data_IF_283787087940
#
_entry.id   IF_283787087940
#
_cell.length_a   1.000
_cell.length_b   1.000
_cell.length_c   1.000
_cell.angle_alpha   90.00
_cell.angle_beta   90.00
_cell.angle_gamma   90.00
#
_symmetry.space_group_name_H-M   'P 1'
#
loop_
_entity.id
_entity.type
_entity.pdbx_description
1 polymer ?
#
# COMPACT_ATOMS: atom_id res chain seq x y z
N UNK A 1 18.01 7.13 0.01
CA UNK A 1 16.56 6.88 -0.01
C UNK A 1 16.21 8.23 -0.54
N UNK A 2 15.15 8.38 -1.59
CA UNK A 2 14.89 9.17 -2.68
C UNK A 2 14.09 10.59 -1.65
N UNK A 3 15.13 12.00 -2.08
CA UNK A 3 14.74 13.00 -1.37
C UNK A 3 13.22 13.67 -1.17
N UNK A 4 12.10 12.97 -2.06
CA UNK A 4 11.02 13.12 -1.53
C UNK A 4 10.10 12.70 -0.20
N UNK A 5 10.87 11.71 0.13
CA UNK A 5 10.15 10.73 1.31
C UNK A 5 10.77 11.40 2.31
N UNK A 6 9.65 11.84 3.12
CA UNK A 6 9.27 12.87 4.49
C UNK A 6 9.79 14.35 4.16
N UNK A 7 9.24 14.87 2.60
CA UNK A 7 9.71 16.05 2.16
C UNK A 7 8.12 17.01 2.53
N UNK A 8 6.91 15.88 3.46
CA UNK A 8 5.95 16.65 3.20
C UNK A 8 4.94 16.73 1.86
N UNK A 9 5.50 16.22 0.95
CA UNK A 9 4.86 16.18 -0.37
C UNK A 9 4.17 14.78 -0.69
N UNK A 10 3.27 14.24 -1.77
CA UNK A 10 2.60 13.10 -2.45
C UNK A 10 3.30 13.26 -3.95
N UNK A 11 3.86 12.19 -4.27
CA UNK A 11 4.05 12.19 -5.86
C UNK A 11 3.23 11.64 -6.46
N UNK A 12 2.36 11.99 -7.15
CA UNK A 12 1.12 11.46 -8.13
C UNK A 12 1.17 11.11 -9.71
N UNK A 13 2.64 11.54 -10.03
CA UNK A 13 2.63 11.35 -11.28
C UNK A 13 4.16 10.10 -11.16
N UNK A 14 4.17 9.77 -12.26
CA UNK A 14 5.89 8.94 -12.64
C UNK A 14 6.99 9.68 -12.31
N UNK A 15 7.86 9.83 -11.89
CA UNK A 15 9.32 10.52 -12.27
C UNK A 15 10.39 9.58 -12.79
N UNK A 16 10.08 8.76 -13.69
CA UNK A 16 11.04 7.71 -14.10
C UNK A 16 9.96 7.23 -14.97
N UNK A 17 10.92 6.60 -16.04
CA UNK A 17 10.50 5.79 -16.79
C UNK A 17 11.02 4.49 -16.83
N UNK A 18 10.24 3.19 -16.96
CA UNK A 18 10.54 2.09 -16.97
C UNK A 18 12.31 1.71 -17.18
N UNK A 19 12.91 2.42 -18.00
CA UNK A 19 14.30 2.57 -18.58
C UNK A 19 15.15 3.23 -17.29
N UNK A 20 14.78 3.44 -16.38
CA UNK A 20 15.07 4.76 -15.20
C UNK A 20 15.19 5.89 -15.80
N UNK A 21 14.99 6.39 -16.35
CA UNK A 21 15.36 7.57 -16.89
C UNK A 21 14.59 8.65 -16.34
N UNK A 22 14.78 10.00 -15.84
CA UNK A 22 14.09 10.95 -15.22
C UNK A 22 12.88 11.45 -16.29
N UNK A 23 12.07 11.34 -15.81
CA UNK A 23 10.89 12.28 -16.67
C UNK A 23 10.98 13.44 -16.57
N UNK A 24 11.01 13.98 -17.95
CA UNK A 24 11.04 15.93 -18.27
C UNK A 24 9.82 16.98 -18.51
N UNK A 25 9.18 15.92 -17.81
CA UNK A 25 7.58 16.50 -18.00
C UNK A 25 7.57 17.55 -16.87
N UNK A 26 7.06 19.02 -17.23
CA UNK A 26 7.17 20.39 -16.74
C UNK A 26 6.51 20.07 -15.14
N UNK A 27 5.26 19.78 -15.28
CA UNK A 27 4.12 19.33 -14.31
C UNK A 27 4.93 18.43 -13.32
N UNK A 28 4.77 17.06 -13.92
CA UNK A 28 6.40 16.10 -13.10
C UNK A 28 7.10 16.66 -12.28
N UNK A 29 8.36 17.65 -12.99
CA UNK A 29 9.03 18.61 -12.00
C UNK A 29 8.82 19.44 -11.20
N UNK A 30 7.72 19.53 -11.24
CA UNK A 30 7.25 20.68 -10.56
C UNK A 30 6.79 19.99 -9.17
N UNK A 31 6.16 18.39 -9.39
CA UNK A 31 4.99 17.67 -8.61
C UNK A 31 7.06 16.84 -7.62
N UNK A 32 7.91 16.93 -8.04
CA UNK A 32 8.77 16.03 -8.21
C UNK A 32 10.32 17.15 -7.77
N UNK A 33 9.83 18.40 -7.16
CA UNK A 33 11.55 19.12 -7.09
C UNK A 33 10.84 19.43 -5.28
N UNK A 34 11.71 19.25 -4.66
CA UNK A 34 11.70 19.64 -3.58
C UNK A 34 12.08 21.11 -3.07
N UNK A 35 11.73 22.07 -2.04
CA UNK A 35 11.66 23.10 -1.62
C UNK A 35 13.33 23.71 -2.00
N UNK A 36 14.22 22.76 -1.63
CA UNK A 36 15.54 23.70 -2.35
C UNK A 36 16.04 23.14 -3.63
N UNK A 37 15.10 22.27 -4.37
CA UNK A 37 15.69 21.66 -5.81
C UNK A 37 15.19 23.08 -6.68
N UNK A 38 14.60 23.72 -6.21
CA UNK A 38 13.68 24.93 -7.32
C UNK A 38 15.33 25.80 -7.32
N UNK A 39 16.11 25.56 -6.56
CA UNK A 39 17.42 26.63 -7.21
C UNK A 39 18.73 26.02 -7.70
N UNK A 40 18.83 24.76 -8.13
CA UNK A 40 19.84 24.20 -8.28
C UNK A 40 19.98 22.79 -9.32
N UNK A 41 19.32 23.32 -10.78
CA UNK A 41 19.24 22.55 -11.71
C UNK A 41 20.51 22.67 -12.47
N UNK A 42 21.62 22.12 -12.33
CA UNK A 42 22.70 22.02 -13.01
C UNK A 42 23.72 21.26 -12.58
N UNK A 43 24.27 20.30 -12.09
CA UNK A 43 25.22 19.38 -12.58
C UNK A 43 25.41 17.71 -12.41
N UNK A 44 25.32 17.07 -13.22
CA UNK A 44 26.07 15.34 -13.40
C UNK A 44 27.79 15.21 -12.47
N UNK A 45 27.46 13.71 -12.46
CA UNK A 45 28.76 12.86 -12.34
C UNK A 45 28.30 11.74 -12.51
N UNK A 46 28.99 10.94 -13.18
CA UNK A 46 28.89 9.29 -13.08
C UNK A 46 29.47 8.95 -12.00
N UNK A 47 29.83 7.15 -11.85
CA UNK A 47 30.73 6.57 -11.11
C UNK A 47 30.23 5.13 -10.78
N UNK A 48 30.59 4.21 -10.75
CA UNK A 48 30.62 2.76 -11.06
C UNK A 48 29.66 1.59 -10.81
N UNK A 49 29.97 0.50 -11.56
CA UNK A 49 29.52 -0.03 -12.47
C UNK A 49 28.94 -1.51 -12.13
N UNK A 50 29.20 -2.17 -11.16
CA UNK A 50 29.19 -3.71 -11.04
C UNK A 50 28.15 -4.13 -9.87
N UNK A 51 27.96 -3.36 -8.58
CA UNK A 51 27.61 -3.43 -7.67
C UNK A 51 26.21 -2.44 -7.90
N UNK A 52 26.54 -1.38 -8.14
CA UNK A 52 25.38 -0.51 -8.56
C UNK A 52 23.78 -0.64 -9.66
N UNK A 53 24.24 -1.58 -10.49
CA UNK A 53 23.24 -2.26 -11.34
C UNK A 53 21.75 -2.66 -10.51
N UNK A 54 22.08 -3.53 -9.46
CA UNK A 54 21.09 -4.06 -8.76
C UNK A 54 20.75 -3.39 -7.79
N UNK A 55 21.19 -2.29 -7.41
CA UNK A 55 20.28 -1.05 -6.58
C UNK A 55 19.81 -0.24 -7.50
N UNK A 56 20.42 -0.08 -8.48
CA UNK A 56 19.97 0.98 -9.76
C UNK A 56 18.34 0.26 -10.17
N UNK A 57 18.27 -1.24 -10.14
CA UNK A 57 17.27 -1.79 -10.51
C UNK A 57 15.73 -2.03 -9.81
N UNK A 58 16.64 -2.27 -8.33
CA UNK A 58 15.57 -2.25 -7.29
C UNK A 58 15.04 -0.36 -7.17
N UNK A 59 15.77 0.53 -7.22
CA UNK A 59 15.37 1.57 -6.68
C UNK A 59 14.79 2.34 -7.79
N UNK A 60 15.00 1.92 -9.47
CA UNK A 60 13.24 1.91 -10.59
C UNK A 60 12.47 1.19 -10.02
N UNK A 61 12.86 0.06 -9.89
CA UNK A 61 10.80 -0.73 -9.25
C UNK A 61 10.50 0.30 -8.62
N UNK A 62 11.43 0.52 -7.39
CA UNK A 62 10.31 1.14 -6.42
C UNK A 62 9.97 2.41 -6.39
N UNK A 63 10.98 3.25 -7.09
CA UNK A 63 10.22 4.65 -7.88
C UNK A 63 9.24 4.46 -8.88
N UNK A 64 9.13 3.29 -9.36
CA UNK A 64 7.71 2.94 -10.42
C UNK A 64 6.71 3.11 -9.18
N UNK A 65 6.71 2.33 -8.33
CA UNK A 65 5.71 2.25 -7.58
C UNK A 65 5.38 4.15 -6.79
N UNK A 66 5.97 4.46 -6.65
CA UNK A 66 5.53 5.98 -5.50
C UNK A 66 4.49 6.72 -5.76
N UNK A 67 4.24 6.90 -7.66
CA UNK A 67 2.84 7.32 -7.92
C UNK A 67 1.87 6.27 -7.64
N UNK A 68 1.75 5.24 -7.55
CA UNK A 68 0.42 4.53 -7.38
C UNK A 68 0.47 4.57 -6.05
N UNK A 69 1.35 4.87 -5.02
CA UNK A 69 1.00 5.05 -3.53
C UNK A 69 0.38 6.06 -3.47
N UNK A 70 0.76 7.31 -4.46
CA UNK A 70 -0.15 8.45 -3.99
C UNK A 70 -1.29 8.69 -4.84
N UNK A 71 -1.99 7.90 -5.94
CA UNK A 71 -2.75 7.85 -6.44
C UNK A 71 -4.07 7.20 -5.74
N UNK A 72 -3.20 6.06 -4.42
CA UNK A 72 -3.97 5.29 -3.69
C UNK A 72 -4.68 5.93 -2.17
N UNK A 73 -3.28 7.00 -1.91
CA UNK A 73 -3.09 8.16 -0.64
C UNK A 73 -4.40 9.27 -1.23
N UNK A 74 -4.56 9.18 -1.91
CA UNK A 74 -5.37 10.16 -2.68
C UNK A 74 -6.63 10.12 -2.79
N UNK A 75 -6.82 8.72 -2.89
CA UNK A 75 -8.01 8.04 -2.47
C UNK A 75 -8.97 7.29 -1.05
N UNK A 76 -7.91 7.42 -0.30
CA UNK A 76 -8.02 6.77 0.84
C UNK A 76 -8.63 7.17 1.85
N UNK A 77 -9.82 6.99 2.62
CA UNK A 77 -10.49 7.50 3.76
C UNK A 77 -11.15 9.18 3.37
N UNK A 78 -11.24 9.55 2.62
CA UNK A 78 -11.67 11.23 1.89
C UNK A 78 -12.41 12.00 2.60
N UNK A 79 -13.61 11.04 3.25
CA UNK A 79 -14.80 11.77 3.66
C UNK A 79 -14.21 11.79 5.28
N UNK A 80 -13.04 11.42 5.72
CA UNK A 80 -12.54 11.80 7.47
C UNK A 80 -11.92 13.41 7.39
N UNK A 81 -12.05 14.12 8.29
CA UNK A 81 -11.80 15.07 8.35
C UNK A 81 -10.15 14.79 8.48
N UNK A 82 -9.66 14.33 9.60
CA UNK A 82 -8.26 13.98 9.26
C UNK A 82 -7.30 14.25 7.70
N UNK A 83 -7.85 13.76 6.81
CA UNK A 83 -7.32 13.81 5.86
C UNK A 83 -7.66 14.95 5.08
N UNK A 84 -7.94 16.06 5.65
CA UNK A 84 -8.11 17.79 5.07
C UNK A 84 -6.77 18.03 5.22
N UNK A 85 -5.95 17.83 6.02
CA UNK A 85 -4.69 18.39 6.67
C UNK A 85 -3.74 17.06 4.80
N UNK A 86 -2.80 18.16 4.31
CA UNK A 86 -2.01 17.77 3.43
C UNK A 86 -1.30 17.00 4.46
N UNK A 87 -0.29 17.43 5.42
CA UNK A 87 0.62 16.72 6.43
C UNK A 87 -0.06 15.49 6.49
N UNK A 88 -0.99 15.37 7.00
CA UNK A 88 -1.84 13.89 7.06
C UNK A 88 -1.46 12.41 5.93
N UNK A 89 -1.83 13.37 4.81
CA UNK A 89 -2.01 12.55 3.55
C UNK A 89 -0.25 12.02 3.19
N UNK A 90 0.53 13.32 3.56
CA UNK A 90 2.26 13.03 3.20
C UNK A 90 2.79 12.16 3.73
N UNK A 91 2.03 11.73 5.32
CA UNK A 91 2.78 10.96 6.66
C UNK A 91 2.09 9.54 5.65
N UNK A 92 0.76 9.54 5.84
CA UNK A 92 0.20 8.15 4.71
C UNK A 92 1.42 7.82 3.94
N UNK A 93 1.76 8.74 2.68
CA UNK A 93 2.71 8.39 1.77
C UNK A 93 3.80 7.84 2.22
N UNK A 94 4.72 8.64 3.03
CA UNK A 94 6.01 8.60 3.43
C UNK A 94 5.95 7.14 4.21
N UNK A 95 4.87 6.86 5.19
CA UNK A 95 4.94 5.31 5.57
C UNK A 95 4.90 4.34 4.27
N UNK A 96 3.95 4.57 3.56
CA UNK A 96 3.49 3.54 2.52
C UNK A 96 4.89 3.19 1.89
N UNK A 97 5.86 4.34 1.15
CA UNK A 97 6.98 4.60 0.74
C UNK A 97 8.07 4.00 1.37
N UNK A 98 8.20 4.10 2.30
CA UNK A 98 9.13 3.31 3.24
C UNK A 98 9.26 1.88 3.79
N UNK A 99 7.90 1.46 3.04
CA UNK A 99 7.50 -0.08 3.66
C UNK A 99 7.70 -0.64 2.22
N UNK A 100 7.66 -0.26 1.29
CA UNK A 100 7.76 -0.72 -0.05
C UNK A 100 8.99 -0.68 -0.43
N UNK A 101 9.92 0.07 0.46
CA UNK A 101 11.39 0.08 0.29
C UNK A 101 11.90 -1.17 1.07
N UNK A 102 11.00 -1.28 1.95
CA UNK A 102 11.98 -1.98 3.37
C UNK A 102 11.52 -4.02 2.73
N UNK A 103 10.25 -3.72 2.64
CA UNK A 103 9.63 -5.21 2.64
C UNK A 103 9.26 -5.48 1.05
N UNK A 104 10.86 -6.20 0.12
CA UNK A 104 10.44 -5.56 -1.28
C UNK A 104 10.16 -6.92 -1.73
N UNK A 105 9.79 -8.25 -1.33
CA UNK A 105 9.17 -9.27 -1.33
C UNK A 105 7.48 -9.16 -1.49
N UNK A 106 7.05 -8.10 -0.67
CA UNK A 106 5.82 -7.78 -0.86
C UNK A 106 6.02 -6.59 -1.67
N UNK A 107 6.62 -5.32 -1.38
CA UNK A 107 6.46 -4.35 -1.81
C UNK A 107 5.18 -3.61 -1.31
N UNK A 108 4.75 -2.37 -2.38
CA UNK A 108 3.20 -2.24 -2.05
C UNK A 108 2.63 -2.52 -2.92
N UNK A 109 1.72 -2.99 -2.49
CA UNK A 109 -0.14 -3.55 -2.85
C UNK A 109 -1.18 -2.73 -3.03
N UNK A 110 -2.20 -3.03 -3.66
CA UNK A 110 -3.63 -2.14 -3.37
C UNK A 110 -4.59 -1.96 -2.20
N UNK A 111 -4.77 -1.34 -1.51
CA UNK A 111 -5.48 -1.72 -0.23
C UNK A 111 -4.63 -2.07 0.92
N UNK A 112 -3.29 -1.84 1.10
CA UNK A 112 -2.24 -1.10 2.11
C UNK A 112 -2.30 0.27 2.68
N UNK A 113 -2.50 1.17 2.12
CA UNK A 113 -3.10 2.41 2.15
C UNK A 113 -4.41 2.29 3.18
N UNK A 114 -4.84 1.62 2.63
CA UNK A 114 -6.67 1.36 3.81
C UNK A 114 -5.90 0.77 5.44
N UNK A 115 -4.79 -0.32 4.99
CA UNK A 115 -4.35 -0.80 6.14
C UNK A 115 -3.65 0.24 7.04
N UNK A 116 -2.82 1.38 6.64
CA UNK A 116 -2.07 2.26 7.05
C UNK A 116 -2.84 3.17 7.46
N UNK A 117 -4.26 3.57 7.06
CA UNK A 117 -5.13 4.63 7.38
C UNK A 117 -4.67 4.82 9.23
N UNK A 118 -5.63 3.58 9.61
CA UNK A 118 -5.71 3.88 11.16
C UNK A 118 -4.49 3.61 11.74
N UNK A 119 -3.35 3.27 11.41
CA UNK A 119 -1.81 3.63 12.07
C UNK A 119 -1.99 5.07 12.39
N UNK A 120 -2.36 5.82 11.22
CA UNK A 120 -1.46 7.25 11.27
C UNK A 120 -2.80 8.07 11.83
N UNK A 121 -3.83 7.51 11.98
CA UNK A 121 -4.85 8.20 12.80
C UNK A 121 -4.41 7.99 14.10
N UNK A 122 -4.80 7.00 14.66
CA UNK A 122 -4.01 6.42 15.89
C UNK A 122 -2.83 7.21 16.80
N UNK A 123 -1.91 6.79 16.08
CA UNK A 123 -0.90 7.32 16.42
C UNK A 123 0.13 8.79 15.79
N UNK A 124 0.01 9.66 16.87
CA UNK A 124 0.31 11.20 16.29
C UNK A 124 2.18 10.80 16.02
N UNK A 125 2.69 9.88 16.35
CA UNK A 125 4.49 9.71 15.54
C UNK A 125 4.65 8.76 14.37
N UNK A 126 5.21 9.62 13.31
CA UNK A 126 5.00 9.04 12.31
C UNK A 126 5.45 7.71 12.20
N UNK A 127 7.35 7.60 13.18
CA UNK A 127 7.78 5.92 13.44
C UNK A 127 6.91 5.17 13.89
N UNK A 128 6.49 5.82 15.10
CA UNK A 128 5.54 4.95 15.58
C UNK A 128 4.43 4.38 15.01
N UNK A 129 4.01 4.66 13.84
CA UNK A 129 2.70 4.69 13.06
C UNK A 129 3.35 3.30 11.92
N UNK A 130 4.24 4.12 11.68
CA UNK A 130 5.39 3.03 10.77
C UNK A 130 5.75 1.44 10.92
N UNK A 131 6.01 1.63 12.49
CA UNK A 131 6.25 0.44 12.58
C UNK A 131 4.88 -0.56 13.33
N UNK A 132 4.02 0.22 13.73
CA UNK A 132 2.85 -0.88 13.89
C UNK A 132 2.28 -1.16 13.03
N UNK A 133 2.76 -0.29 11.70
CA UNK A 133 1.71 -1.11 10.58
C UNK A 133 3.02 -1.76 9.54
N UNK A 134 4.41 -1.84 9.98
CA UNK A 134 5.06 -2.86 9.72
C UNK A 134 4.89 -4.41 10.30
N UNK A 135 4.60 -4.22 11.39
CA UNK A 135 4.11 -5.28 12.08
C UNK A 135 3.03 -5.69 12.18
N UNK A 136 1.92 -5.38 11.65
CA UNK A 136 0.57 -5.48 11.40
C UNK A 136 0.96 -5.84 9.48
N UNK A 137 1.81 -5.45 9.14
CA UNK A 137 2.10 -6.02 7.45
C UNK A 137 2.71 -7.59 7.23
N UNK A 138 3.57 -7.55 9.03
CA UNK A 138 3.97 -8.60 8.90
C UNK A 138 3.36 -10.18 8.61
N UNK A 139 1.92 -9.98 9.95
CA UNK A 139 1.26 -11.01 9.55
C UNK A 139 0.08 -11.14 8.72
N UNK A 140 -0.06 -10.14 7.91
CA UNK A 140 -0.68 -9.79 6.89
C UNK A 140 -0.28 -10.51 5.24
N UNK A 141 1.67 -10.91 5.16
CA UNK A 141 2.20 -11.13 4.37
C UNK A 141 1.67 -12.09 3.44
N UNK A 142 0.70 -13.02 4.12
CA UNK A 142 0.65 -14.29 3.37
C UNK A 142 -0.62 -13.42 2.33
N UNK A 143 -1.34 -13.10 2.79
CA UNK A 143 -2.55 -12.20 2.09
C UNK A 143 -2.27 -11.30 0.88
N UNK A 144 -0.88 -10.46 0.89
CA UNK A 144 -0.25 -9.79 0.06
C UNK A 144 0.58 -10.55 -0.82
N UNK A 145 1.27 -11.89 -0.62
CA UNK A 145 1.87 -12.58 -1.68
C UNK A 145 0.68 -12.86 -2.82
N UNK A 146 0.88 -12.77 -4.07
CA UNK A 146 0.79 -13.15 -5.31
C UNK A 146 2.06 -14.00 -6.01
N UNK A 147 2.07 -15.27 -5.63
CA UNK A 147 2.57 -16.34 -6.71
C UNK A 147 2.16 -16.41 -8.67
N UNK A 148 2.85 -17.23 -8.95
CA UNK A 148 2.14 -17.58 -10.70
C UNK A 148 0.82 -18.45 -10.06
N UNK A 149 1.00 -19.29 -9.02
CA UNK A 149 -0.38 -20.12 -9.02
C UNK A 149 -0.84 -19.89 -8.07
N UNK A 150 -1.54 -18.97 -7.08
CA UNK A 150 -2.44 -19.14 -6.36
C UNK A 150 -2.10 -16.98 -5.62
N UNK A 151 -3.06 -17.05 -5.81
CA UNK A 151 -3.23 -15.30 -4.49
C UNK A 151 -3.75 -15.21 -3.01
N UNK A 152 -2.82 -14.81 -2.27
CA UNK A 152 -2.96 -14.76 -0.89
C UNK A 152 -3.67 -15.37 0.28
N UNK A 153 -5.10 -15.02 -0.71
CA UNK A 153 -6.61 -15.24 0.24
C UNK A 153 -6.89 -15.92 -0.19
N UNK A 154 -6.55 -16.87 -1.64
CA UNK A 154 -7.50 -17.83 -2.10
C UNK A 154 -7.55 -19.25 -0.45
N UNK A 155 -6.99 -19.65 -0.13
CA UNK A 155 -7.50 -20.41 0.75
C UNK A 155 -8.41 -19.97 2.29
N UNK A 156 -8.40 -18.95 2.05
CA UNK A 156 -9.53 -18.19 3.14
C UNK A 156 -11.10 -17.93 2.76
N UNK A 157 -10.93 -17.89 1.17
CA UNK A 157 -12.17 -18.39 0.88
C UNK A 157 -12.55 -19.87 0.58
N UNK A 158 -11.60 -20.34 0.43
CA UNK A 158 -11.79 -21.88 0.44
C UNK A 158 -12.13 -22.33 2.00
N UNK A 159 -11.84 -21.76 2.82
CA UNK A 159 -12.12 -21.81 3.82
C UNK A 159 -14.02 -21.26 4.48
N UNK A 160 -13.62 -20.41 4.09
CA UNK A 160 -15.04 -19.58 4.00
C UNK A 160 -16.25 -20.74 3.32
N UNK A 161 -15.97 -20.77 2.27
CA UNK A 161 -16.70 -22.09 1.21
C UNK A 161 -17.54 -22.75 2.16
N UNK A 162 -16.29 -23.76 2.83
CA UNK A 162 -16.82 -24.67 2.84
C UNK A 162 -17.28 -24.40 4.98
N UNK A 163 -16.97 -23.67 5.38
CA UNK A 163 -17.93 -23.19 6.37
C UNK A 163 -19.06 -22.76 6.30
N UNK A 164 -19.43 -22.25 5.09
CA UNK A 164 -21.28 -21.86 4.58
C UNK A 164 -21.43 -23.33 3.73
N UNK A 165 -20.98 -24.16 3.52
CA UNK A 165 -21.36 -25.46 2.72
C UNK A 165 -21.93 -25.98 4.14
N UNK A 166 -21.49 -26.24 5.49
CA UNK A 166 -21.57 -26.67 6.85
C UNK A 166 -23.12 -25.92 7.09
N UNK A 167 -22.63 -24.43 7.39
CA UNK A 167 -23.47 -23.72 7.67
C UNK A 167 -24.90 -23.49 7.32
N UNK A 168 -25.21 -23.48 6.32
CA UNK A 168 -25.94 -22.93 5.33
C UNK A 168 -26.10 -23.27 3.54
N UNK A 169 -26.11 -24.75 3.57
CA UNK A 169 -25.91 -25.43 2.60
C UNK A 169 -26.81 -24.83 1.30
N UNK A 170 -27.94 -24.28 1.13
CA UNK A 170 -28.64 -23.75 0.64
C UNK A 170 -28.47 -22.70 -0.12
N UNK A 171 -27.64 -21.45 1.36
CA UNK A 171 -27.10 -20.80 0.37
C UNK A 171 -25.43 -20.55 -0.50
N UNK A 172 -24.79 -21.40 -0.02
CA UNK A 172 -23.59 -22.28 -0.84
C UNK A 172 -23.89 -23.17 -2.29
N UNK A 173 -24.93 -23.77 -2.00
CA UNK A 173 -25.51 -23.89 -3.44
C UNK A 173 -26.10 -23.60 -4.50
N UNK A 174 -26.82 -21.83 -4.19
CA UNK A 174 -27.39 -20.67 -4.81
C UNK A 174 -26.03 -20.09 -5.38
N UNK A 175 -24.97 -19.86 -4.50
CA UNK A 175 -23.69 -19.15 -5.06
C UNK A 175 -23.32 -19.84 -5.52
N UNK A 176 -23.10 -21.23 -6.34
CA UNK A 176 -22.55 -22.00 -7.05
C UNK A 176 -23.17 -22.27 -7.95
N UNK A 177 -24.49 -22.15 -8.35
CA UNK A 177 -25.60 -22.06 -9.03
C UNK A 177 -24.95 -20.69 -9.99
N UNK A 178 -25.08 -19.41 -8.77
CA UNK A 178 -24.59 -18.47 -9.96
C UNK A 178 -23.28 -18.22 -10.71
N UNK A 179 -22.36 -19.46 -10.01
CA UNK A 179 -21.29 -19.10 -10.62
C UNK A 179 -20.07 -18.25 -9.48
N UNK A 180 -20.25 -18.29 -8.63
CA UNK A 180 -19.64 -18.04 -7.01
C UNK A 180 -19.46 -18.97 -6.17
N UNK A 181 -19.09 -19.66 -6.72
CA UNK A 181 -18.89 -20.79 -5.17
C UNK A 181 -17.19 -20.68 -5.27
N UNK A 182 -16.63 -20.19 -5.52
CA UNK A 182 -15.09 -19.64 -4.97
C UNK A 182 -15.50 -18.27 -4.37
N UNK A 183 -16.37 -17.47 -3.94
CA UNK A 183 -16.43 -16.47 -3.31
C UNK A 183 -15.91 -15.45 -3.32
N UNK A 184 -15.14 -15.11 -4.50
CA UNK A 184 -14.58 -14.13 -4.74
C UNK A 184 -14.79 -12.78 -4.51
N UNK A 185 -16.53 -12.45 -4.21
CA UNK A 185 -16.54 -11.05 -3.66
C UNK A 185 -16.74 -10.66 -2.26
N UNK A 186 -15.90 -12.04 -1.39
CA UNK A 186 -15.02 -12.07 -0.25
C UNK A 186 -13.45 -11.57 -0.20
N UNK A 187 -13.03 -11.65 -1.55
CA UNK A 187 -11.43 -11.30 -1.49
C UNK A 187 -10.64 -9.95 -0.65
N UNK A 188 -11.44 -8.89 -1.17
CA UNK A 188 -11.03 -7.57 -0.30
C UNK A 188 -11.13 -7.53 0.98
N UNK A 189 -12.67 -8.15 1.32
CA UNK A 189 -12.87 -8.94 2.77
C UNK A 189 -11.49 -8.99 3.29
N UNK A 190 -11.54 -10.15 2.82
CA UNK A 190 -10.00 -10.88 3.71
C UNK A 190 -8.35 -9.79 3.56
N UNK A 191 -8.40 -9.37 2.20
CA UNK A 191 -6.88 -8.40 1.68
C UNK A 191 -6.93 -7.65 2.50
N UNK A 192 -8.14 -6.62 3.08
CA UNK A 192 -7.60 -5.32 3.79
C UNK A 192 -8.88 -5.53 5.25
N UNK A 193 -8.99 -6.76 6.02
CA UNK A 193 -9.51 -7.62 6.70
C UNK A 193 -10.75 -6.33 7.48
N UNK A 194 -11.62 -6.44 6.59
CA UNK A 194 -13.12 -5.82 6.23
C UNK A 194 -12.87 -4.62 6.58
N UNK A 195 -11.41 -3.42 6.27
CA UNK A 195 -11.45 -2.02 6.35
C UNK A 195 -12.35 -1.20 5.23
N UNK A 196 -12.97 -1.67 4.52
CA UNK A 196 -13.68 -1.67 3.13
C UNK A 196 -15.74 -1.99 3.51
N UNK A 197 -15.51 -2.44 4.30
CA UNK A 197 -16.62 -3.36 4.72
C UNK A 197 -17.88 -2.71 6.34
N UNK A 198 -16.53 -2.07 6.99
CA UNK A 198 -17.00 -1.55 8.45
C UNK A 198 -16.69 -0.13 8.78
N UNK A 199 -17.26 0.34 9.59
CA UNK A 199 -16.92 1.54 10.24
C UNK A 199 -15.76 1.89 10.48
N UNK A 200 -14.81 2.78 10.41
CA UNK A 200 -13.99 3.00 11.21
C UNK A 200 -13.48 2.38 12.54
N UNK A 201 -14.50 3.07 13.72
CA UNK A 201 -14.18 2.29 14.77
C UNK A 201 -14.62 0.90 14.98
N UNK A 202 -15.89 0.61 14.04
CA UNK A 202 -15.66 -1.01 14.14
C UNK A 202 -14.78 -2.04 13.56
N UNK A 203 -14.19 -1.52 12.60
CA UNK A 203 -12.39 -1.55 12.09
C UNK A 203 -12.06 -2.15 13.31
N UNK A 204 -11.76 -0.94 13.93
CA UNK A 204 -10.65 -0.91 14.98
C UNK A 204 -10.88 -1.82 16.27
N UNK A 205 -12.11 -1.94 16.67
CA UNK A 205 -12.63 -2.67 17.20
C UNK A 205 -12.10 -4.27 16.99
N UNK A 206 -12.62 -4.35 15.96
CA UNK A 206 -12.16 -6.23 15.25
C UNK A 206 -11.08 -6.06 15.04
N UNK A 207 -10.02 -5.16 14.88
CA UNK A 207 -8.70 -5.39 14.98
C UNK A 207 -7.88 -5.95 16.73
N UNK A 208 -8.17 -5.09 17.51
CA UNK A 208 -7.95 -5.29 18.72
C UNK A 208 -8.17 -6.63 19.34
N UNK A 209 -9.69 -7.28 19.21
CA UNK A 209 -9.80 -8.72 18.91
C UNK A 209 -9.22 -9.45 18.19
N UNK A 210 -8.59 -9.67 17.28
CA UNK A 210 -7.86 -10.63 16.31
C UNK A 210 -6.66 -10.46 16.87
N UNK A 211 -6.05 -9.08 17.28
CA UNK A 211 -4.36 -8.83 17.66
C UNK A 211 -4.34 -9.44 19.23
N UNK A 212 -5.45 -10.17 19.84
CA UNK A 212 -5.02 -9.87 21.38
C UNK A 212 -5.04 -12.05 21.26
N UNK A 213 -4.34 -12.27 20.67
CA UNK A 213 -3.92 -13.41 21.22
C UNK A 213 -1.89 -13.83 21.10
#
# INVERSE_FOLDING_TARGET
MDPHVGSGKIITAPIITEDGVPIKDPLVLLEAATPDQQASLISTKNGDEADHRLTDKQTIEWKLTLHQIGLDVLRTDRSMVFYEKKENLSKLWDILAVYAWIDKEVGYCQGMSDLCSPMIVLLNDEADAFWCFERLMRRLRGNFRCTQQSVGVENQLQHLASIIQVLDPKLHDHLETLGGGDYLFAFRMFMVLFRRELSFGDSLYLWEVNTSF
#
